data_IF_779574937093
#
_entry.id   IF_779574937093
#
_cell.length_a   1.000
_cell.length_b   1.000
_cell.length_c   1.000
_cell.angle_alpha   90.00
_cell.angle_beta   90.00
_cell.angle_gamma   90.00
#
_symmetry.space_group_name_H-M   'P 1'
#
loop_
_entity.id
_entity.type
_entity.pdbx_description
1 polymer ?
#
# COMPACT_ATOMS: atom_id res chain seq x y z
N UNK A 1 -6.58 -34.94 -48.26
CA UNK A 1 -7.35 -35.14 -46.94
C UNK A 1 -6.77 -34.24 -45.93
N UNK A 2 -8.02 -32.66 -46.53
CA UNK A 2 -9.05 -32.81 -45.58
C UNK A 2 -8.36 -31.52 -44.28
N UNK A 3 -8.15 -30.47 -44.85
CA UNK A 3 -8.78 -29.76 -43.71
C UNK A 3 -10.11 -29.53 -43.20
N UNK A 4 -10.92 -29.50 -42.37
CA UNK A 4 -11.76 -28.88 -41.84
C UNK A 4 -12.79 -29.00 -40.57
N UNK A 5 -13.09 -27.62 -40.57
CA UNK A 5 -13.94 -27.12 -39.43
C UNK A 5 -13.08 -27.38 -37.55
N UNK A 6 -13.05 -26.34 -37.03
CA UNK A 6 -14.25 -25.04 -36.66
C UNK A 6 -16.08 -25.27 -35.75
N UNK A 7 -15.25 -24.80 -34.70
CA UNK A 7 -16.84 -24.86 -33.26
C UNK A 7 -18.19 -25.64 -33.68
N UNK A 8 -17.84 -26.36 -32.38
CA UNK A 8 -19.25 -26.46 -31.53
C UNK A 8 -19.34 -26.15 -30.67
N UNK A 9 -19.57 -24.82 -30.27
CA UNK A 9 -20.27 -24.26 -28.98
C UNK A 9 -21.28 -25.46 -28.37
N UNK A 10 -20.96 -25.48 -27.00
CA UNK A 10 -21.49 -26.33 -26.34
C UNK A 10 -23.03 -25.48 -26.02
N UNK A 11 -23.87 -25.36 -26.17
CA UNK A 11 -25.01 -24.80 -26.29
C UNK A 11 -25.81 -24.82 -24.61
N UNK A 12 -26.13 -23.62 -24.13
CA UNK A 12 -26.71 -23.42 -22.95
C UNK A 12 -27.91 -24.38 -22.13
N UNK A 13 -28.34 -24.69 -23.54
CA UNK A 13 -30.01 -25.42 -23.39
C UNK A 13 -29.78 -26.87 -22.97
N UNK A 14 -28.00 -27.54 -22.97
CA UNK A 14 -27.51 -29.19 -22.91
C UNK A 14 -27.02 -29.08 -21.24
N UNK A 15 -27.14 -27.79 -20.55
CA UNK A 15 -26.51 -28.03 -19.10
C UNK A 15 -28.20 -27.68 -18.46
N UNK A 16 -29.08 -27.41 -19.16
CA UNK A 16 -30.44 -26.99 -18.48
C UNK A 16 -31.38 -28.23 -18.06
N UNK A 17 -31.17 -29.26 -19.24
CA UNK A 17 -31.24 -30.32 -19.18
C UNK A 17 -31.15 -31.54 -18.43
N UNK A 18 -29.79 -31.36 -17.86
CA UNK A 18 -29.00 -32.21 -16.85
C UNK A 18 -29.23 -32.07 -15.74
N UNK A 19 -30.10 -31.00 -15.12
CA UNK A 19 -30.12 -30.26 -14.03
C UNK A 19 -31.52 -30.57 -13.89
N UNK A 20 -32.40 -31.52 -14.34
CA UNK A 20 -33.83 -31.83 -14.15
C UNK A 20 -33.91 -33.07 -13.58
N UNK A 21 -33.19 -34.30 -13.42
CA UNK A 21 -33.60 -36.08 -12.74
C UNK A 21 -32.78 -36.12 -12.28
N UNK A 22 -32.67 -35.71 -11.01
CA UNK A 22 -32.24 -36.12 -9.66
C UNK A 22 -33.41 -36.08 -8.74
N UNK A 23 -34.18 -36.33 -8.34
CA UNK A 23 -35.24 -36.59 -6.86
C UNK A 23 -35.30 -38.00 -7.23
N UNK A 24 -35.37 -38.48 -6.05
CA UNK A 24 -35.46 -40.06 -5.20
C UNK A 24 -34.24 -40.59 -5.59
N UNK A 25 -33.52 -40.71 -4.17
CA UNK A 25 -32.70 -41.65 -3.58
C UNK A 25 -31.63 -41.55 -2.62
N UNK A 26 -31.57 -42.00 -1.40
CA UNK A 26 -30.79 -41.61 -0.28
C UNK A 26 -29.10 -42.39 -0.38
N UNK A 27 -28.00 -41.71 -0.35
CA UNK A 27 -26.77 -42.28 0.14
C UNK A 27 -26.11 -42.25 -1.07
N UNK A 28 -24.87 -41.28 -1.64
CA UNK A 28 -23.30 -41.63 -1.29
C UNK A 28 -22.62 -40.66 -1.49
N UNK A 29 -21.48 -40.86 -0.76
CA UNK A 29 -19.77 -40.05 -0.68
C UNK A 29 -19.58 -38.80 -0.94
N UNK A 30 -18.78 -38.37 0.05
CA UNK A 30 -18.30 -37.34 0.06
C UNK A 30 -17.42 -37.14 -0.75
N UNK A 31 -17.23 -36.26 -1.98
CA UNK A 31 -15.76 -35.92 -2.76
C UNK A 31 -16.13 -34.79 -3.31
N UNK A 32 -15.83 -33.43 -3.07
CA UNK A 32 -15.07 -32.64 -3.53
C UNK A 32 -16.32 -31.43 -3.98
N UNK A 33 -16.14 -30.07 -3.81
CA UNK A 33 -15.68 -29.21 -4.54
C UNK A 33 -16.61 -28.00 -4.64
N UNK A 34 -15.67 -26.78 -3.33
CA UNK A 34 -15.62 -25.47 -3.71
C UNK A 34 -16.95 -25.01 -3.70
N UNK A 35 -17.95 -24.35 -2.66
CA UNK A 35 -18.12 -22.49 -3.05
C UNK A 35 -17.80 -22.64 -1.10
N UNK A 36 -16.47 -22.22 -0.70
CA UNK A 36 -16.89 -20.98 0.62
C UNK A 36 -17.80 -20.56 0.22
N UNK A 37 -18.19 -20.04 1.54
CA UNK A 37 -19.63 -19.02 2.04
C UNK A 37 -18.58 -17.65 2.11
N UNK A 38 -18.39 -16.84 0.99
CA UNK A 38 -17.54 -15.42 1.34
C UNK A 38 -18.72 -14.56 2.08
N UNK A 39 -18.38 -14.65 3.35
CA UNK A 39 -18.60 -13.21 3.83
C UNK A 39 -17.67 -12.46 4.39
N UNK A 40 -17.62 -11.64 2.84
CA UNK A 40 -16.95 -10.16 3.23
C UNK A 40 -17.97 -9.03 3.37
N UNK A 41 -17.74 -9.25 4.98
CA UNK A 41 -18.41 -8.26 6.11
C UNK A 41 -17.34 -8.08 6.91
N UNK A 42 -16.43 -7.51 6.59
CA UNK A 42 -15.21 -7.13 7.37
C UNK A 42 -15.94 -5.91 8.20
N UNK A 43 -15.79 -6.14 9.67
CA UNK A 43 -15.53 -5.49 11.09
C UNK A 43 -14.69 -4.29 10.96
N UNK A 44 -14.96 -3.03 11.07
CA UNK A 44 -13.90 -2.12 11.31
C UNK A 44 -14.33 -1.77 12.59
N UNK A 45 -13.22 -1.32 13.37
CA UNK A 45 -11.65 -1.38 12.79
C UNK A 45 -11.56 -2.89 13.10
N UNK A 46 -10.21 -2.97 12.05
CA UNK A 46 -9.78 -4.50 12.39
C UNK A 46 -8.87 -4.72 13.91
N UNK A 47 -8.54 -5.58 14.63
CA UNK A 47 -7.60 -5.65 15.87
C UNK A 47 -6.22 -5.33 15.49
N UNK A 48 -5.95 -4.44 16.43
CA UNK A 48 -4.67 -3.81 16.57
C UNK A 48 -4.23 -3.80 18.30
N UNK A 49 -2.94 -4.60 17.86
CA UNK A 49 -2.16 -3.94 19.06
C UNK A 49 -0.96 -3.29 18.85
N UNK A 50 -0.06 -2.78 19.91
CA UNK A 50 0.78 -2.01 19.56
C UNK A 50 2.02 -2.69 19.23
N UNK A 51 2.30 -2.17 18.42
CA UNK A 51 3.83 -2.65 18.03
C UNK A 51 4.89 -1.73 18.07
N UNK A 52 6.41 -2.72 18.07
CA UNK A 52 7.82 -1.43 18.21
C UNK A 52 7.93 -0.84 17.07
N UNK A 53 7.79 0.24 16.70
CA UNK A 53 8.28 0.91 15.45
C UNK A 53 9.85 0.49 15.05
N UNK A 54 10.85 0.33 15.55
CA UNK A 54 12.01 -0.40 15.08
C UNK A 54 12.42 -1.77 14.55
N UNK A 55 11.49 -2.56 15.61
CA UNK A 55 11.26 -4.07 15.05
C UNK A 55 10.85 -3.87 13.06
N UNK A 56 9.46 -3.24 13.58
CA UNK A 56 8.77 -2.66 12.49
C UNK A 56 9.46 -2.35 11.26
N UNK A 57 10.84 -1.26 11.56
CA UNK A 57 11.13 -1.02 10.42
C UNK A 57 12.34 -1.71 9.66
N UNK A 58 12.70 -2.27 11.20
CA UNK A 58 13.39 -3.84 10.44
C UNK A 58 13.16 -4.45 9.72
N UNK A 59 12.01 -5.10 9.57
CA UNK A 59 11.45 -6.08 8.94
C UNK A 59 11.25 -5.34 7.59
N UNK A 60 10.64 -4.29 7.47
CA UNK A 60 10.80 -3.79 6.25
C UNK A 60 11.26 -3.11 5.40
N UNK A 61 12.56 -2.87 6.21
CA UNK A 61 14.00 -3.20 5.16
C UNK A 61 14.56 -4.44 4.86
N UNK A 62 14.65 -5.79 5.34
CA UNK A 62 14.71 -6.56 5.39
C UNK A 62 13.84 -7.30 4.07
N UNK A 63 12.54 -6.88 3.85
CA UNK A 63 11.48 -7.71 3.12
C UNK A 63 11.74 -6.80 2.00
N UNK A 64 11.77 -5.67 2.20
CA UNK A 64 12.19 -4.83 0.76
C UNK A 64 12.82 -5.29 -0.42
N UNK A 65 13.67 -6.10 0.24
CA UNK A 65 14.67 -7.08 -1.50
C UNK A 65 13.72 -7.85 -1.62
N UNK A 66 12.79 -8.75 -1.13
CA UNK A 66 11.91 -9.74 -1.51
C UNK A 66 10.88 -9.15 -2.61
N UNK A 67 9.79 -7.58 -2.07
CA UNK A 67 9.52 -7.51 -2.53
C UNK A 67 8.74 -5.89 -2.84
N UNK A 68 9.86 -5.22 -2.55
CA UNK A 68 9.99 -3.98 -2.69
C UNK A 68 8.65 -2.83 -2.02
N UNK A 69 8.83 -1.51 -1.80
CA UNK A 69 8.44 -0.44 -0.97
C UNK A 69 7.21 -0.47 -0.80
N UNK A 70 6.11 -1.09 -1.65
CA UNK A 70 4.87 -1.01 -0.65
C UNK A 70 4.24 -2.21 0.17
N UNK A 71 4.66 -3.68 -0.65
CA UNK A 71 4.18 -4.85 -0.04
C UNK A 71 5.23 -5.20 1.57
N UNK A 72 6.32 -4.54 1.02
CA UNK A 72 7.49 -4.79 2.85
C UNK A 72 6.68 -4.02 3.75
N UNK A 73 6.46 -2.68 3.75
CA UNK A 73 5.31 -1.86 4.37
C UNK A 73 4.46 -2.77 4.95
N UNK A 74 3.56 -3.11 4.26
CA UNK A 74 2.47 -4.02 4.48
C UNK A 74 3.09 -5.36 5.51
N UNK A 75 3.55 -5.65 4.81
CA UNK A 75 4.41 -7.26 5.75
C UNK A 75 5.00 -6.82 6.69
N UNK A 76 5.87 -6.03 6.76
CA UNK A 76 6.40 -5.63 7.94
C UNK A 76 5.24 -5.23 9.42
N UNK A 77 4.22 -4.56 9.32
CA UNK A 77 2.95 -4.55 10.24
C UNK A 77 1.96 -5.88 10.34
N UNK A 78 2.16 -6.59 9.30
CA UNK A 78 0.50 -7.40 9.43
C UNK A 78 1.39 -8.85 9.66
N UNK A 79 2.65 -8.93 9.20
CA UNK A 79 3.09 -10.34 9.79
C UNK A 79 3.39 -10.08 11.53
N UNK A 80 3.74 -8.84 11.97
CA UNK A 80 3.49 -9.36 13.61
C UNK A 80 2.21 -9.18 14.02
N UNK A 81 1.58 -9.17 13.86
CA UNK A 81 -0.09 -8.46 13.93
C UNK A 81 -0.67 -9.92 13.78
N UNK A 82 0.00 -10.73 12.33
CA UNK A 82 -0.83 -12.21 12.34
C UNK A 82 -0.15 -13.33 13.18
N UNK A 83 0.83 -12.74 13.68
CA UNK A 83 1.94 -13.54 15.15
C UNK A 83 0.86 -13.36 16.42
N UNK A 84 0.72 -11.98 16.47
CA UNK A 84 0.27 -11.59 17.69
C UNK A 84 -1.62 -12.00 18.09
N UNK A 85 -2.07 -11.81 16.99
CA UNK A 85 -3.67 -11.62 16.47
C UNK A 85 -4.24 -12.57 15.73
N UNK A 86 -3.85 -13.32 14.92
CA UNK A 86 -3.96 -14.01 13.76
C UNK A 86 -4.80 -13.53 12.75
N UNK A 87 -6.61 -13.33 12.74
CA UNK A 87 -7.19 -13.54 11.53
C UNK A 87 -7.58 -11.54 11.62
N UNK A 88 -7.13 -10.98 10.94
CA UNK A 88 -7.96 -10.97 9.46
C UNK A 88 -6.17 -11.07 8.75
N UNK A 89 -5.10 -10.68 9.19
CA UNK A 89 -3.88 -10.47 9.41
C UNK A 89 -3.52 -11.99 8.47
N UNK A 90 -3.43 -13.34 9.31
CA UNK A 90 -3.07 -14.43 8.98
C UNK A 90 -3.04 -14.76 7.52
N UNK A 91 -4.68 -14.15 6.96
CA UNK A 91 -5.14 -14.80 5.71
C UNK A 91 -5.12 -13.44 4.75
N UNK A 92 -4.20 -12.86 5.20
CA UNK A 92 -3.86 -11.44 4.33
C UNK A 92 -3.14 -11.61 3.03
N UNK A 93 -3.79 -11.43 1.87
CA UNK A 93 -2.72 -11.62 0.95
C UNK A 93 -1.52 -10.45 0.56
N UNK A 94 -0.46 -10.55 1.08
CA UNK A 94 0.71 -9.33 1.09
C UNK A 94 1.37 -9.47 -0.41
N UNK A 95 1.77 -10.79 -0.87
CA UNK A 95 2.42 -10.51 -2.31
C UNK A 95 2.02 -10.08 -3.19
N UNK A 96 0.62 -10.10 -3.99
CA UNK A 96 -0.21 -8.84 -4.62
C UNK A 96 0.15 -7.59 -4.40
N UNK A 97 0.90 -6.87 -3.40
CA UNK A 97 1.18 -5.81 -3.43
C UNK A 97 2.62 -5.51 -3.55
N UNK A 98 3.18 -6.22 -4.21
CA UNK A 98 4.64 -6.15 -5.23
C UNK A 98 4.36 -4.85 -6.41
N UNK A 99 3.16 -5.05 -6.71
CA UNK A 99 2.92 -4.02 -8.24
C UNK A 99 3.07 -2.46 -7.66
N UNK A 100 2.98 -2.27 -6.21
CA UNK A 100 3.41 -0.77 -5.84
C UNK A 100 5.04 -0.50 -5.84
N UNK A 101 5.97 -1.35 -5.79
CA UNK A 101 6.97 -0.81 -6.61
C UNK A 101 7.38 0.11 -7.56
N UNK A 102 8.48 0.68 -7.74
CA UNK A 102 8.78 2.08 -8.76
C UNK A 102 7.88 2.91 -8.65
N UNK A 103 6.56 3.09 -7.75
CA UNK A 103 5.33 3.87 -7.76
C UNK A 103 4.56 3.44 -8.87
N UNK A 104 4.13 2.35 -8.68
CA UNK A 104 3.16 1.39 -9.34
C UNK A 104 3.61 0.87 -10.20
N UNK A 105 4.38 -0.25 -10.57
CA UNK A 105 4.69 -0.91 -11.71
C UNK A 105 6.04 -0.32 -12.97
N UNK A 106 7.18 0.80 -11.59
CA UNK A 106 7.94 1.73 -12.52
C UNK A 106 7.08 2.83 -12.82
N UNK A 107 5.97 3.35 -12.95
CA UNK A 107 5.50 4.39 -13.83
C UNK A 107 5.88 5.80 -12.93
N UNK A 108 7.03 5.84 -11.73
CA UNK A 108 7.40 6.81 -11.01
C UNK A 108 6.10 7.72 -10.13
N UNK A 109 4.38 7.28 -9.91
CA UNK A 109 3.99 7.63 -9.63
C UNK A 109 3.96 7.89 -8.08
N UNK A 110 3.06 7.44 -7.11
CA UNK A 110 3.01 7.81 -5.80
C UNK A 110 4.36 7.17 -5.24
N UNK A 111 4.85 7.19 -4.18
CA UNK A 111 6.09 6.11 -3.62
C UNK A 111 5.26 4.88 -3.03
N UNK A 112 5.53 4.14 -3.40
CA UNK A 112 4.94 2.55 -3.24
C UNK A 112 5.22 2.22 -1.46
N UNK A 113 6.00 3.02 -0.71
CA UNK A 113 6.18 2.82 0.52
C UNK A 113 4.68 3.50 1.51
N UNK A 114 4.63 4.81 0.86
CA UNK A 114 3.34 5.51 1.55
C UNK A 114 2.32 5.10 0.93
N UNK A 115 1.93 4.58 -0.09
CA UNK A 115 0.90 3.52 -0.74
C UNK A 115 0.14 2.39 -0.04
N UNK A 116 1.41 1.65 0.61
CA UNK A 116 1.75 0.45 1.65
C UNK A 116 1.04 0.87 2.48
N UNK A 117 1.10 1.88 3.72
CA UNK A 117 0.88 2.98 4.99
C UNK A 117 -0.11 3.04 4.39
N UNK A 118 -1.12 3.63 3.48
CA UNK A 118 -2.61 4.15 2.94
C UNK A 118 -3.23 2.68 3.10
N UNK A 119 -2.82 1.57 2.63
CA UNK A 119 -3.14 0.76 2.63
C UNK A 119 -3.42 -0.42 3.92
N UNK A 120 -2.26 -0.19 5.00
CA UNK A 120 -2.18 -0.50 6.05
C UNK A 120 -3.65 0.11 7.30
N UNK A 121 -3.23 1.95 7.37
CA UNK A 121 -4.22 2.45 7.75
C UNK A 121 -5.75 2.22 7.81
N UNK A 122 -6.04 2.19 6.02
CA UNK A 122 -7.30 1.95 5.96
C UNK A 122 -8.14 0.71 6.10
N UNK A 123 -6.75 -0.34 6.41
CA UNK A 123 -7.36 -1.95 7.07
C UNK A 123 -7.58 -1.93 8.43
N UNK A 124 -6.36 -1.17 8.69
CA UNK A 124 -6.55 -1.20 10.55
C UNK A 124 -7.71 -0.48 11.03
N UNK A 125 -7.85 1.12 10.72
CA UNK A 125 -8.59 1.46 11.33
C UNK A 125 -10.02 1.48 10.36
N UNK A 126 -10.25 0.92 9.31
CA UNK A 126 -11.00 1.43 8.52
C UNK A 126 -11.54 2.77 7.16
N UNK A 127 -12.02 1.87 6.25
CA UNK A 127 -12.18 3.12 5.11
C UNK A 127 -13.20 4.37 6.32
N UNK A 128 -12.71 5.55 5.05
CA UNK A 128 -13.76 6.68 5.44
C UNK A 128 -15.55 6.13 5.70
N UNK A 129 -16.08 5.19 4.75
CA UNK A 129 -17.54 4.84 4.66
C UNK A 129 -17.90 3.38 5.74
N UNK A 130 -16.93 2.98 6.30
CA UNK A 130 -17.41 2.07 7.76
C UNK A 130 -18.07 2.89 8.42
N UNK A 131 -17.66 3.96 8.82
CA UNK A 131 -18.35 5.22 9.88
C UNK A 131 -17.56 6.20 10.38
N UNK A 132 -18.12 7.19 11.31
CA UNK A 132 -16.85 8.39 12.09
C UNK A 132 -15.73 7.62 12.52
N UNK A 133 -15.55 6.60 13.52
CA UNK A 133 -14.94 6.03 14.24
C UNK A 133 -13.74 5.51 13.22
N UNK A 134 -13.89 5.51 11.66
CA UNK A 134 -12.96 5.14 10.80
C UNK A 134 -11.92 6.09 9.89
N UNK A 135 -12.10 7.30 10.72
CA UNK A 135 -12.12 8.73 10.11
C UNK A 135 -10.06 9.10 9.93
N UNK A 136 -9.74 8.32 11.33
CA UNK A 136 -8.17 8.50 11.67
C UNK A 136 -7.70 7.07 10.40
N UNK A 137 -8.26 6.75 9.55
CA UNK A 137 -7.32 5.46 8.66
C UNK A 137 -7.38 6.76 7.44
N UNK A 138 -8.01 7.67 7.09
CA UNK A 138 -7.91 8.31 5.93
C UNK A 138 -6.44 9.23 6.41
N UNK A 139 -7.04 9.92 7.63
CA UNK A 139 -6.07 11.01 8.46
C UNK A 139 -4.98 10.46 8.25
N UNK A 140 -4.50 9.29 8.89
CA UNK A 140 -3.10 9.03 9.02
C UNK A 140 -2.29 8.92 7.81
N UNK A 141 -2.91 8.01 6.89
CA UNK A 141 -2.85 7.90 5.18
C UNK A 141 -2.32 9.23 4.77
N UNK A 142 -3.17 10.25 5.21
CA UNK A 142 -2.96 11.59 4.16
C UNK A 142 -1.66 12.28 5.01
N UNK A 143 -1.63 12.19 6.15
CA UNK A 143 -0.89 12.76 6.99
C UNK A 143 0.92 12.23 6.24
N UNK A 144 0.90 10.64 6.61
CA UNK A 144 2.05 10.36 6.31
C UNK A 144 2.35 10.60 4.79
N UNK A 145 2.07 10.87 3.73
CA UNK A 145 2.19 11.31 2.83
C UNK A 145 2.52 12.68 2.29
N UNK A 146 2.28 13.64 3.29
CA UNK A 146 2.97 14.87 3.28
C UNK A 146 3.78 14.75 4.57
N UNK A 147 4.20 14.27 5.48
CA UNK A 147 5.20 14.07 6.50
C UNK A 147 6.39 13.16 5.55
N UNK A 148 5.91 12.43 4.54
CA UNK A 148 7.30 11.74 3.86
C UNK A 148 7.90 12.54 2.66
N UNK A 149 7.18 13.91 2.16
CA UNK A 149 7.63 14.82 1.23
C UNK A 149 8.25 15.78 1.93
N UNK A 150 7.96 15.95 3.10
CA UNK A 150 8.34 17.26 3.80
C UNK A 150 9.59 16.63 4.81
N UNK A 151 10.22 15.68 5.16
CA UNK A 151 11.23 15.12 5.68
C UNK A 151 12.49 14.64 4.67
N UNK A 152 13.48 14.92 5.25
CA UNK A 152 14.78 14.59 4.92
C UNK A 152 14.82 13.13 5.09
N UNK A 153 14.38 12.38 4.33
CA UNK A 153 15.06 10.87 4.25
C UNK A 153 16.10 10.15 3.57
N UNK A 154 15.93 8.42 3.90
CA UNK A 154 15.34 8.14 5.15
C UNK A 154 16.08 8.93 6.43
N UNK A 155 15.35 8.31 7.38
CA UNK A 155 15.48 8.56 8.74
C UNK A 155 15.84 7.71 9.64
N UNK A 156 15.80 6.32 9.26
CA UNK A 156 15.85 5.09 9.77
C UNK A 156 16.98 4.63 9.61
N UNK A 157 18.11 3.97 10.30
CA UNK A 157 19.29 3.03 9.76
C UNK A 157 19.48 2.00 10.46
N UNK A 158 19.03 0.93 9.09
CA UNK A 158 18.89 -0.71 9.28
C UNK A 158 20.13 -1.34 10.30
N UNK A 159 20.07 -2.34 10.74
CA UNK A 159 21.23 -3.13 11.71
C UNK A 159 21.95 -3.71 10.84
N UNK A 160 21.95 -4.01 9.80
CA UNK A 160 23.08 -4.76 8.55
C UNK A 160 22.48 -3.92 7.07
N UNK A 161 23.10 -2.92 7.06
CA UNK A 161 22.83 -2.41 5.86
C UNK A 161 23.51 -2.99 4.31
N UNK A 162 23.03 -2.85 3.70
CA UNK A 162 22.81 -3.75 1.84
C UNK A 162 23.88 -3.14 1.34
N UNK A 163 23.99 -1.89 1.63
CA UNK A 163 24.78 -0.74 0.77
C UNK A 163 25.07 0.56 1.88
N UNK A 164 25.70 1.45 1.02
CA UNK A 164 25.89 2.69 1.96
C UNK A 164 26.04 2.37 3.27
N UNK A 165 26.70 1.51 3.58
CA UNK A 165 27.45 1.10 5.27
C UNK A 165 28.36 2.31 6.36
N UNK A 166 28.21 3.00 5.89
CA UNK A 166 28.87 3.80 6.88
C UNK A 166 28.45 5.29 6.69
N UNK A 167 27.57 5.72 5.47
CA UNK A 167 26.54 6.92 5.92
C UNK A 167 25.71 6.70 4.21
N UNK A 168 24.44 7.65 4.26
CA UNK A 168 23.88 7.51 3.23
C UNK A 168 23.00 9.34 2.94
N UNK A 169 23.34 9.59 1.42
CA UNK A 169 22.69 11.10 1.34
C UNK A 169 21.19 10.84 1.87
N UNK A 170 20.51 11.90 2.47
CA UNK A 170 18.86 12.30 2.62
C UNK A 170 18.84 13.40 1.59
N UNK A 171 17.28 13.47 1.31
CA UNK A 171 16.96 14.19 0.70
C UNK A 171 15.74 14.40 0.89
N UNK A 172 15.25 15.85 1.15
CA UNK A 172 13.41 16.13 0.94
C UNK A 172 12.79 16.19 -0.49
N UNK A 173 12.13 15.53 -0.67
CA UNK A 173 11.40 15.19 -1.77
C UNK A 173 10.62 16.46 -2.37
N UNK A 174 10.00 16.91 -1.09
CA UNK A 174 8.87 18.29 -1.45
C UNK A 174 7.43 17.39 -2.20
N UNK A 175 8.12 15.96 -2.43
CA UNK A 175 6.43 15.34 -3.34
C UNK A 175 6.22 14.43 -3.02
N UNK A 176 5.12 13.31 -2.92
CA UNK A 176 5.23 11.94 -2.78
C UNK A 176 5.55 11.11 -4.33
N UNK A 177 5.38 12.13 -5.17
CA UNK A 177 6.03 10.96 -6.03
C UNK A 177 7.39 9.94 -6.13
N UNK A 178 7.29 8.80 -6.39
CA UNK A 178 8.41 8.34 -6.45
C UNK A 178 9.84 8.64 -7.61
N UNK A 179 9.48 9.31 -8.92
CA UNK A 179 9.77 9.75 -9.60
C UNK A 179 10.86 11.27 -8.88
N UNK A 180 9.90 11.87 -8.20
CA UNK A 180 10.47 13.40 -7.88
C UNK A 180 11.83 13.01 -6.61
N UNK A 181 11.03 11.96 -5.77
CA UNK A 181 11.95 11.53 -4.33
C UNK A 181 13.55 10.75 -5.19
N UNK A 182 13.08 9.87 -5.85
CA UNK A 182 14.48 8.95 -6.20
C UNK A 182 15.43 10.03 -6.84
N UNK A 183 14.57 10.66 -8.34
CA UNK A 183 15.28 11.76 -9.06
C UNK A 183 16.14 12.39 -8.47
N UNK A 184 15.57 13.60 -7.44
CA UNK A 184 16.33 14.34 -6.14
C UNK A 184 17.64 13.34 -5.38
N UNK A 185 17.64 12.37 -4.94
CA UNK A 185 18.25 11.60 -4.08
C UNK A 185 19.30 11.48 -5.23
N UNK A 186 19.05 10.59 -6.47
CA UNK A 186 20.21 10.45 -7.42
C UNK A 186 21.25 11.32 -7.97
N UNK A 187 20.25 12.67 -8.24
CA UNK A 187 21.29 14.00 -8.26
C UNK A 187 21.98 14.49 -6.89
N UNK A 188 21.38 14.50 -5.68
CA UNK A 188 22.43 14.49 -4.76
C UNK A 188 23.53 13.79 -4.51
N UNK A 189 23.14 12.14 -5.44
CA UNK A 189 24.19 11.23 -4.11
C UNK A 189 24.99 10.99 -5.57
N UNK A 190 25.03 11.23 -6.51
CA UNK A 190 25.92 10.73 -8.02
C UNK A 190 25.21 9.04 -8.01
N UNK A 191 24.29 8.52 -7.69
CA UNK A 191 24.33 6.92 -7.91
C UNK A 191 22.95 6.64 -8.91
N UNK A 192 23.35 6.04 -9.60
CA UNK A 192 22.43 5.75 -10.74
C UNK A 192 21.26 4.68 -10.63
N UNK A 193 20.06 4.76 -10.93
CA UNK A 193 18.67 4.28 -10.75
C UNK A 193 19.15 2.51 -10.72
N UNK A 194 19.98 1.76 -10.94
CA UNK A 194 20.00 0.54 -10.89
C UNK A 194 20.85 0.12 -10.32
N UNK A 195 21.88 0.89 -9.02
CA UNK A 195 22.93 1.10 -8.30
C UNK A 195 22.29 0.01 -6.72
N UNK A 196 23.52 -0.36 -6.20
CA UNK A 196 22.96 -1.46 -5.04
C UNK A 196 22.41 0.15 -3.73
N UNK A 197 23.24 1.16 -4.40
CA UNK A 197 23.15 2.29 -3.03
C UNK A 197 21.62 3.03 -3.12
N UNK A 198 21.04 2.81 -4.38
CA UNK A 198 19.80 3.48 -4.94
C UNK A 198 18.56 2.44 -4.10
N UNK A 199 18.89 0.73 -4.03
CA UNK A 199 18.28 -0.04 -3.53
C UNK A 199 18.22 0.12 -2.29
N UNK A 200 19.57 0.29 -1.77
CA UNK A 200 19.55 0.32 -0.08
C UNK A 200 18.70 1.76 0.46
N UNK A 201 19.04 2.65 -0.28
CA UNK A 201 17.89 4.35 0.20
C UNK A 201 16.40 3.99 -0.05
N UNK A 202 15.90 3.28 -1.17
CA UNK A 202 14.69 2.40 -0.90
C UNK A 202 14.00 1.61 0.01
N UNK A 203 14.90 0.85 0.07
CA UNK A 203 14.40 -0.07 1.30
C UNK A 203 14.80 0.71 2.93
N UNK A 204 15.87 1.53 3.02
CA UNK A 204 15.09 2.44 4.42
C UNK A 204 14.63 3.34 4.54
N UNK A 205 14.21 3.97 3.03
CA UNK A 205 12.84 4.61 2.81
C UNK A 205 11.61 3.92 3.67
N UNK A 206 11.58 2.43 3.10
CA UNK A 206 10.05 2.01 3.36
C UNK A 206 10.31 1.42 4.86
N UNK A 207 11.53 1.43 5.48
CA UNK A 207 11.66 1.02 6.52
C UNK A 207 11.45 2.44 7.46
N UNK A 208 11.68 3.18 7.36
CA UNK A 208 11.18 4.62 7.48
C UNK A 208 9.84 5.32 7.72
N UNK A 209 8.84 5.40 6.70
CA UNK A 209 8.05 4.87 7.00
C UNK A 209 7.11 4.11 7.59
N UNK A 210 7.84 3.01 7.26
CA UNK A 210 6.57 1.55 8.46
C UNK A 210 7.51 2.29 9.94
N UNK A 211 8.14 2.75 10.17
CA UNK A 211 8.99 3.43 11.80
C UNK A 211 7.53 4.54 12.14
N UNK A 212 7.80 5.32 11.45
CA UNK A 212 6.35 6.53 11.34
C UNK A 212 4.71 5.91 11.86
N UNK A 213 4.70 5.06 10.39
CA UNK A 213 3.48 4.79 10.46
C UNK A 213 2.95 3.88 12.26
N UNK A 214 3.74 2.89 12.65
CA UNK A 214 3.80 2.42 14.16
C UNK A 214 3.04 3.44 15.05
N UNK A 215 4.50 4.64 15.23
CA UNK A 215 4.05 5.58 15.89
C UNK A 215 2.88 6.29 15.92
N UNK A 216 2.15 6.78 14.64
CA UNK A 216 0.77 7.29 14.50
C UNK A 216 0.08 6.39 14.82
N UNK A 217 0.28 4.64 14.70
CA UNK A 217 -1.08 3.63 14.69
C UNK A 217 -0.94 3.45 16.28
N UNK A 218 0.24 3.10 17.18
CA UNK A 218 0.64 2.99 18.15
C UNK A 218 -0.36 4.68 19.61
N UNK A 219 -0.17 5.80 18.61
CA UNK A 219 -0.97 7.19 19.01
C UNK A 219 -2.07 7.09 18.94
N UNK A 220 -2.28 6.81 17.53
CA UNK A 220 -3.93 6.15 17.66
C UNK A 220 -4.88 5.44 18.77
N UNK A 221 -3.95 4.21 18.76
CA UNK A 221 -4.33 3.09 19.92
C UNK A 221 -4.74 3.64 20.69
N UNK A 222 -3.92 4.55 21.53
CA UNK A 222 -3.42 4.94 22.71
C UNK A 222 -4.63 6.08 22.76
N UNK A 223 -5.33 6.19 21.75
CA UNK A 223 -6.10 7.87 22.03
C UNK A 223 -5.53 9.23 22.05
N UNK A 224 -4.35 9.09 21.49
CA UNK A 224 -3.41 10.35 21.37
C UNK A 224 -3.39 10.87 20.51
N UNK A 225 -3.68 10.34 18.87
CA UNK A 225 -3.24 10.85 17.73
C UNK A 225 -4.65 11.89 17.55
N UNK A 226 -4.28 12.97 17.36
CA UNK A 226 -5.41 14.67 17.35
C UNK A 226 -5.33 15.21 16.19
N UNK A 227 -4.11 14.86 15.03
CA UNK A 227 -3.91 15.55 14.00
C UNK A 227 -5.34 15.44 12.87
N UNK A 228 -5.31 16.42 12.39
CA UNK A 228 -6.48 16.46 11.39
C UNK A 228 -6.00 16.33 10.11
N UNK A 229 -6.24 16.52 8.61
CA UNK A 229 -5.62 16.27 7.68
C UNK A 229 -4.77 17.22 6.95
N UNK A 230 -3.79 17.30 7.25
CA UNK A 230 -2.28 18.39 7.02
C UNK A 230 -2.02 18.80 5.61
N UNK A 231 -2.63 18.57 4.31
CA UNK A 231 -2.72 18.88 3.40
C UNK A 231 -3.93 18.42 2.00
N UNK A 232 -4.40 19.22 1.49
CA UNK A 232 -5.47 19.07 0.54
C UNK A 232 -5.61 19.91 -0.66
N UNK A 233 -5.29 19.67 -1.37
CA UNK A 233 -4.58 19.87 -3.09
C UNK A 233 -6.39 20.68 -3.43
N UNK A 234 -7.51 19.56 -3.61
CA UNK A 234 -8.45 20.17 -3.73
C UNK A 234 -9.33 21.40 -2.95
N UNK A 235 -8.93 21.05 -1.64
CA UNK A 235 -9.56 22.70 -0.88
C UNK A 235 -8.89 23.61 -1.23
N UNK A 236 -7.32 23.40 -1.49
CA UNK A 236 -6.63 24.83 -1.93
C UNK A 236 -6.46 25.55 -3.43
N UNK A 237 -6.96 24.61 -4.68
CA UNK A 237 -6.84 24.62 -5.49
C UNK A 237 -8.03 24.23 -6.50
N UNK A 238 -9.12 23.74 -5.82
CA UNK A 238 -9.69 23.07 -6.85
C UNK A 238 -9.69 22.14 -7.34
N UNK A 239 -8.63 21.41 -7.42
CA UNK A 239 -8.34 20.12 -8.28
C UNK A 239 -7.27 19.14 -7.32
N UNK A 240 -6.84 18.18 -7.79
CA UNK A 240 -5.84 16.96 -7.33
C UNK A 240 -4.35 17.34 -7.98
N UNK A 241 -3.88 16.98 -6.67
CA UNK A 241 -2.13 18.01 -6.72
C UNK A 241 -1.48 17.45 -5.43
N UNK A 242 0.33 17.48 -5.47
CA UNK A 242 0.67 17.66 -4.47
C UNK A 242 1.04 19.63 -4.29
N UNK A 243 1.98 19.22 -3.05
CA UNK A 243 2.23 20.19 -2.64
C UNK A 243 2.90 21.38 -3.41
N UNK A 244 3.39 21.11 -4.46
CA UNK A 244 4.43 21.88 -4.99
C UNK A 244 3.81 22.16 -6.77
N UNK A 245 3.25 22.51 -6.92
CA UNK A 245 2.63 22.21 -8.60
C UNK A 245 4.13 22.85 -9.37
N UNK A 246 4.31 24.26 -9.01
CA UNK A 246 4.78 24.99 -9.95
C UNK A 246 6.82 24.66 -9.89
N UNK A 247 7.05 23.41 -8.92
CA UNK A 247 8.51 22.62 -8.98
C UNK A 247 8.32 21.51 -10.53
N UNK A 248 7.39 21.00 -10.84
CA UNK A 248 7.00 20.58 -12.37
C UNK A 248 6.32 21.24 -13.51
N UNK A 249 5.53 22.35 -13.13
CA UNK A 249 4.76 22.69 -13.93
C UNK A 249 5.35 24.33 -14.60
N UNK A 250 5.79 24.87 -13.71
CA UNK A 250 6.36 26.04 -13.87
C UNK A 250 5.00 27.47 -13.95
N UNK A 251 5.03 27.71 -15.05
CA UNK A 251 3.88 28.82 -15.22
C UNK A 251 2.84 27.76 -15.67
N UNK A 252 3.13 26.86 -16.54
CA UNK A 252 2.27 26.05 -17.14
C UNK A 252 0.94 24.74 -16.14
N UNK A 253 0.52 25.24 -14.83
CA UNK A 253 -0.44 24.97 -14.06
C UNK A 253 -2.05 24.87 -14.50
N UNK A 254 -2.37 23.61 -14.73
CA UNK A 254 -3.84 23.66 -15.36
C UNK A 254 -4.85 23.96 -14.28
N UNK A 255 -6.20 24.87 -14.27
CA UNK A 255 -6.99 26.27 -14.05
C UNK A 255 -7.66 24.85 -13.84
N UNK A 256 -8.33 24.69 -12.21
CA UNK A 256 -9.64 23.70 -12.47
C UNK A 256 -11.01 24.73 -12.75
N UNK A 257 -11.79 24.31 -13.16
CA UNK A 257 -13.03 24.83 -13.47
C UNK A 257 -13.61 25.24 -11.83
N UNK A 258 -14.53 26.57 -11.54
CA UNK A 258 -15.39 26.99 -10.14
C UNK A 258 -16.00 25.94 -10.02
N UNK A 259 -16.72 25.14 -9.07
CA UNK A 259 -18.31 24.79 -9.14
C UNK A 259 -18.98 26.09 -9.17
N UNK A 260 -20.29 26.29 -9.93
CA UNK A 260 -21.15 26.73 -10.41
C UNK A 260 -21.93 26.90 -9.21
N UNK A 261 -22.22 27.62 -7.93
CA UNK A 261 -23.18 27.95 -6.93
C UNK A 261 -24.88 27.76 -7.06
#
# INVERSE_FOLDING_TARGET
MLEKDINKEVSRRELIVGAGALAVGATIAKFGSFVSTAEAKGKWPWPYEKLDPEKTAELAYNEWYRVFCGAAVISSVFSQLSEKIGEPYKSFPVDPFIVLEGGLAGWGTVCGSIAGANIVTNMIIGPRIAGPDCEHGHVIGSNITKWYGDTNLPVYVPKNPRANKDSIVRTTSNSPLCHISVGRWMKASGYALSSNERKDRCARVAASVAYKLVEDLNAWKDGKYHEGVAWSAAKHFGITGQQNCTDCHGSNIPTAPKAKK
#
